data_IF_613222107972
#
_entry.id   IF_613222107972
#
_cell.length_a   1.000
_cell.length_b   1.000
_cell.length_c   1.000
_cell.angle_alpha   90.00
_cell.angle_beta   90.00
_cell.angle_gamma   90.00
#
_symmetry.space_group_name_H-M   'P 1'
#
loop_
_entity.id
_entity.type
_entity.pdbx_description
1 polymer ?
#
# COMPACT_ATOMS: atom_id res chain seq x y z
N UNK A 1 -6.29 -8.53 18.84
CA UNK A 1 -5.69 -8.44 17.80
C UNK A 1 -5.28 -6.94 17.34
N UNK A 2 -4.06 -6.61 17.49
CA UNK A 2 -3.02 -5.44 17.16
C UNK A 2 -3.98 -4.43 16.79
N UNK A 3 -3.74 -2.86 16.79
CA UNK A 3 -4.55 -1.91 16.48
C UNK A 3 -4.21 -1.57 14.53
N UNK A 4 -2.71 -2.06 14.69
CA UNK A 4 -2.13 -1.95 13.65
C UNK A 4 -2.94 -3.08 12.35
N UNK A 5 -2.63 -4.30 13.30
CA UNK A 5 -3.07 -5.26 11.85
C UNK A 5 -4.63 -5.41 11.77
N UNK A 6 -5.17 -4.59 12.88
CA UNK A 6 -7.08 -4.27 12.27
C UNK A 6 -6.67 -2.84 10.84
N UNK A 7 -6.20 -2.42 11.25
CA UNK A 7 -5.95 -1.23 10.20
C UNK A 7 -5.70 -1.28 8.48
N UNK A 8 -4.38 -1.99 8.90
CA UNK A 8 -3.45 -2.70 7.58
C UNK A 8 -4.40 -3.45 6.74
N UNK A 9 -4.94 -4.81 7.51
CA UNK A 9 -5.95 -5.59 6.56
C UNK A 9 -7.54 -4.65 6.57
N UNK A 10 -7.95 -3.68 7.30
CA UNK A 10 -9.18 -3.06 6.60
C UNK A 10 -8.82 -1.95 5.53
N UNK A 11 -7.46 -1.60 5.90
CA UNK A 11 -7.00 -0.52 4.14
C UNK A 11 -6.78 -1.25 2.88
N UNK A 12 -6.17 -2.82 3.01
CA UNK A 12 -6.28 -3.26 2.13
C UNK A 12 -7.42 -3.99 1.60
N UNK A 13 -8.45 -4.87 2.23
CA UNK A 13 -9.78 -5.18 1.87
C UNK A 13 -11.06 -4.47 1.85
N UNK A 14 -11.33 -3.68 3.12
CA UNK A 14 -12.63 -3.09 3.49
C UNK A 14 -12.49 -2.10 2.83
N UNK A 15 -11.57 -1.45 2.49
CA UNK A 15 -11.80 0.57 2.36
C UNK A 15 -11.82 0.31 0.62
N UNK A 16 -11.34 -0.51 -0.10
CA UNK A 16 -11.26 -0.78 -1.40
C UNK A 16 -13.00 -0.78 -1.94
N UNK A 17 -13.91 -1.71 -1.16
CA UNK A 17 -15.30 -1.77 -1.11
C UNK A 17 -16.10 -0.67 -0.64
N UNK A 18 -15.77 0.37 0.46
CA UNK A 18 -16.39 1.17 0.64
C UNK A 18 -15.91 2.56 -0.56
N UNK A 19 -15.21 2.58 -1.14
CA UNK A 19 -14.80 3.02 -2.15
C UNK A 19 -15.24 2.76 -3.43
N UNK A 20 -15.70 1.59 -3.56
CA UNK A 20 -16.37 1.32 -4.62
C UNK A 20 -18.00 1.51 -4.47
N UNK A 21 -18.35 1.67 -3.50
CA UNK A 21 -19.50 1.41 -3.31
C UNK A 21 -20.03 3.07 -2.97
N UNK A 22 -19.36 3.68 -2.56
CA UNK A 22 -19.65 5.01 -2.34
C UNK A 22 -19.38 6.23 -3.16
N UNK A 23 -18.08 5.76 -4.74
CA UNK A 23 -17.90 6.87 -5.84
C UNK A 23 -18.39 6.16 -6.86
N UNK A 24 -18.91 4.78 -6.84
CA UNK A 24 -19.27 4.33 -8.18
C UNK A 24 -20.18 3.29 -8.51
N UNK A 25 -21.30 3.77 -7.05
CA UNK A 25 -22.67 3.03 -6.90
C UNK A 25 -23.24 2.38 -8.20
N UNK A 26 -23.04 2.98 -9.29
CA UNK A 26 -23.60 1.62 -10.55
C UNK A 26 -23.06 0.52 -11.10
N UNK A 27 -21.39 0.38 -10.69
CA UNK A 27 -20.37 -0.35 -10.97
C UNK A 27 -19.86 -0.69 -9.85
N UNK A 28 -19.91 -0.38 -8.60
CA UNK A 28 -19.42 -0.83 -7.15
C UNK A 28 -18.67 -2.16 -7.59
N UNK A 29 -19.19 -3.46 -7.76
CA UNK A 29 -18.71 -4.47 -7.57
C UNK A 29 -17.93 -4.62 -8.36
N UNK A 30 -17.74 -3.86 -9.56
CA UNK A 30 -16.62 -4.05 -10.59
C UNK A 30 -15.24 -3.65 -10.20
N UNK A 31 -15.42 -2.20 -9.89
CA UNK A 31 -14.71 -1.18 -9.41
C UNK A 31 -13.70 -1.97 -8.28
N UNK A 32 -14.92 -2.02 -7.21
CA UNK A 32 -14.34 -2.95 -5.95
C UNK A 32 -13.27 -3.97 -6.20
N UNK A 33 -13.85 -5.04 -7.11
CA UNK A 33 -13.08 -6.12 -7.64
C UNK A 33 -11.54 -6.03 -8.27
N UNK A 34 -11.82 -4.56 -8.92
CA UNK A 34 -10.10 -4.13 -9.51
C UNK A 34 -9.56 -3.95 -8.52
N UNK A 35 -10.20 -2.88 -7.37
CA UNK A 35 -8.96 -2.40 -6.27
C UNK A 35 -8.57 -3.91 -5.66
N UNK A 36 -9.06 -4.92 -4.94
CA UNK A 36 -9.06 -5.90 -4.42
C UNK A 36 -8.18 -6.58 -4.64
N UNK A 37 -8.10 -6.87 -6.59
CA UNK A 37 -7.35 -7.53 -7.13
C UNK A 37 -5.61 -6.80 -7.37
N UNK A 38 -5.63 -6.06 -6.84
CA UNK A 38 -4.71 -5.06 -6.98
C UNK A 38 -3.71 -5.53 -5.82
N UNK A 39 -4.17 -6.49 -4.71
CA UNK A 39 -3.14 -6.95 -3.51
C UNK A 39 -2.49 -8.12 -3.97
N UNK A 40 -2.80 -8.92 -5.45
CA UNK A 40 -1.66 -9.68 -6.26
C UNK A 40 -0.09 -8.66 -6.46
N UNK A 41 0.04 -7.16 -6.17
CA UNK A 41 1.42 -6.75 -5.81
C UNK A 41 1.85 -6.90 -5.13
N UNK A 42 1.96 -7.81 -3.71
CA UNK A 42 2.42 -8.80 -3.01
C UNK A 42 3.09 -10.08 -3.14
N UNK A 43 2.51 -10.43 -4.33
CA UNK A 43 3.41 -11.30 -5.08
C UNK A 43 4.87 -11.07 -5.10
N UNK A 44 5.78 -9.92 -5.58
CA UNK A 44 6.68 -9.70 -5.48
C UNK A 44 7.45 -10.14 -4.11
N UNK A 45 6.50 -9.74 -3.20
CA UNK A 45 7.26 -10.75 -1.84
C UNK A 45 7.80 -12.11 -1.94
N UNK A 46 7.85 -12.60 -3.34
CA UNK A 46 8.46 -14.20 -2.92
C UNK A 46 9.86 -13.72 -4.11
N UNK A 47 10.15 -12.60 -4.24
CA UNK A 47 11.31 -12.20 -4.83
C UNK A 47 12.49 -11.78 -3.40
N UNK A 48 12.01 -11.37 -2.50
CA UNK A 48 12.47 -11.10 -1.61
C UNK A 48 13.25 -12.13 -0.76
N UNK A 49 14.31 -12.22 -0.16
CA UNK A 49 14.98 -13.04 1.25
C UNK A 49 15.14 -12.38 2.67
N UNK A 50 14.44 -12.57 4.07
CA UNK A 50 13.59 -13.57 3.55
C UNK A 50 12.02 -13.50 2.91
N UNK A 51 11.14 -14.44 2.45
CA UNK A 51 10.23 -14.45 1.81
C UNK A 51 8.91 -13.14 2.84
N UNK A 52 8.75 -13.93 3.87
CA UNK A 52 8.24 -13.12 4.95
C UNK A 52 8.61 -12.71 6.07
N UNK A 53 8.67 -11.32 6.92
CA UNK A 53 9.33 -10.24 7.94
C UNK A 53 8.30 -10.03 8.91
N UNK A 54 7.94 -10.37 9.50
CA UNK A 54 6.70 -9.64 10.54
C UNK A 54 7.10 -8.12 10.62
N UNK A 55 8.29 -7.75 11.10
CA UNK A 55 8.67 -6.36 10.94
C UNK A 55 9.44 -5.69 9.97
N UNK A 56 9.18 -5.83 8.37
CA UNK A 56 10.07 -5.86 7.09
C UNK A 56 8.78 -4.52 7.01
N UNK A 57 9.06 -3.11 7.09
CA UNK A 57 8.35 -2.05 5.89
C UNK A 57 8.51 -2.81 4.63
N UNK A 58 7.07 -3.06 4.15
CA UNK A 58 7.11 -3.34 2.21
C UNK A 58 7.07 -1.76 1.55
N UNK A 59 6.94 -0.57 2.01
CA UNK A 59 7.13 0.40 0.96
C UNK A 59 8.95 0.80 1.21
N UNK A 60 8.86 0.67 -0.39
CA UNK A 60 10.66 1.32 -0.81
C UNK A 60 11.00 -0.47 -0.91
N UNK A 61 10.94 -1.35 -0.85
CA UNK A 61 11.72 -2.65 -0.32
C UNK A 61 11.42 -3.96 -1.40
N UNK A 62 10.35 -4.01 -1.70
CA UNK A 62 9.79 -4.97 -2.88
C UNK A 62 9.95 -4.30 -4.07
N UNK A 63 10.28 -4.73 -5.58
CA UNK A 63 10.06 -4.67 -7.05
C UNK A 63 9.14 -3.75 -7.22
N UNK A 64 7.93 -4.07 -7.09
CA UNK A 64 6.93 -3.27 -7.31
C UNK A 64 6.28 -2.54 -5.95
N UNK A 65 6.71 -2.48 -5.24
CA UNK A 65 7.19 -1.48 -4.02
C UNK A 65 7.81 -0.20 -4.10
N UNK A 66 8.68 0.14 -5.20
CA UNK A 66 9.59 0.72 -5.29
C UNK A 66 8.97 2.05 -5.72
N UNK A 67 10.11 3.39 -5.63
CA UNK A 67 9.41 4.99 -5.99
C UNK A 67 9.11 4.64 -7.35
N UNK A 68 10.03 3.90 -7.91
CA UNK A 68 9.77 3.90 -10.10
C UNK A 68 8.58 3.12 -9.96
N UNK A 69 8.25 2.00 -9.33
CA UNK A 69 6.96 1.32 -9.57
C UNK A 69 5.72 2.14 -9.56
N UNK A 70 6.01 3.27 -8.27
CA UNK A 70 4.60 3.84 -7.62
C UNK A 70 4.55 5.33 -8.77
N UNK A 71 5.46 5.90 -9.51
CA UNK A 71 5.60 6.82 -10.19
C UNK A 71 4.75 6.39 -11.60
N UNK A 72 4.71 5.07 -12.00
CA UNK A 72 3.92 4.39 -13.23
C UNK A 72 2.29 4.19 -12.44
N UNK A 73 2.55 4.04 -11.35
CA UNK A 73 1.19 4.08 -11.02
C UNK A 73 0.29 4.90 -10.76
N UNK A 74 0.97 6.44 -10.66
CA UNK A 74 0.07 7.67 -11.07
C UNK A 74 0.42 7.76 -12.73
N UNK A 75 1.06 7.14 -13.12
CA UNK A 75 0.53 7.55 -14.51
C UNK A 75 -0.45 6.53 -14.82
N UNK A 76 -0.66 5.21 -14.33
CA UNK A 76 -1.88 4.62 -15.03
C UNK A 76 -3.22 5.14 -14.15
N UNK A 77 -3.17 6.20 -13.56
CA UNK A 77 -4.22 7.48 -13.23
C UNK A 77 -4.65 7.88 -14.57
N UNK A 78 -4.02 8.51 -15.13
CA UNK A 78 -4.35 9.36 -16.53
C UNK A 78 -4.69 8.19 -17.89
N UNK A 79 -4.91 7.05 -17.51
CA UNK A 79 -5.50 6.13 -19.14
C UNK A 79 -6.75 6.20 -18.63
N UNK A 80 -7.71 5.58 -19.39
CA UNK A 80 -9.13 5.05 -19.30
C UNK A 80 -9.43 3.79 -18.40
N UNK A 81 -10.31 3.95 -18.48
CA UNK A 81 -10.85 2.32 -17.60
C UNK A 81 -10.35 1.53 -18.56
N UNK A 82 -9.52 0.03 -17.66
CA UNK A 82 -9.84 0.39 -16.65
C UNK A 82 -8.39 0.48 -15.66
N UNK A 83 -7.54 0.83 -16.86
CA UNK A 83 -6.15 1.53 -15.92
C UNK A 83 -6.15 2.27 -14.66
N UNK A 84 -6.89 3.35 -14.99
CA UNK A 84 -6.67 4.03 -13.91
C UNK A 84 -7.37 3.27 -12.11
N UNK A 85 -8.60 2.41 -12.51
CA UNK A 85 -8.66 1.95 -11.32
C UNK A 85 -7.57 0.76 -10.78
N UNK A 86 -6.73 0.25 -11.63
CA UNK A 86 -5.76 -0.39 -11.55
C UNK A 86 -4.19 0.40 -10.61
N UNK A 87 -4.44 1.46 -11.74
CA UNK A 87 -3.10 2.59 -10.45
C UNK A 87 -3.95 2.90 -9.48
N UNK A 88 -5.14 3.73 -9.39
CA UNK A 88 -5.80 3.77 -7.83
C UNK A 88 -5.75 2.39 -7.07
N UNK A 89 -6.20 1.57 -7.39
CA UNK A 89 -5.87 -0.03 -6.38
C UNK A 89 -3.97 0.34 -5.89
N UNK A 90 -3.36 0.30 -6.87
CA UNK A 90 -2.03 0.25 -6.14
C UNK A 90 -1.48 1.01 -5.68
N UNK A 91 -2.20 2.29 -5.40
CA UNK A 91 -1.80 3.43 -5.15
C UNK A 91 -1.83 3.37 -3.19
N UNK A 92 -3.32 3.12 -3.05
CA UNK A 92 -4.38 2.41 -2.40
C UNK A 92 -2.90 1.57 -1.69
N UNK A 93 -2.72 0.64 -1.82
CA UNK A 93 -1.87 -0.70 -1.46
C UNK A 93 -0.53 -0.20 -0.75
N UNK A 94 0.30 0.94 -1.25
CA UNK A 94 1.05 1.55 -1.53
C UNK A 94 0.97 2.68 0.13
N UNK A 95 -0.08 3.02 -0.07
CA UNK A 95 -0.30 3.90 1.53
C UNK A 95 -0.45 3.34 2.52
N UNK A 96 -1.30 2.08 2.09
CA UNK A 96 -1.46 1.20 3.40
C UNK A 96 -0.41 0.96 4.15
N UNK A 97 0.68 -0.10 3.10
CA UNK A 97 1.79 -0.31 3.66
C UNK A 97 2.87 0.59 4.17
N UNK A 98 2.59 2.06 3.41
CA UNK A 98 3.10 3.18 4.12
C UNK A 98 2.98 3.36 5.49
N UNK A 99 1.48 3.42 5.90
CA UNK A 99 0.52 3.36 6.96
C UNK A 99 1.58 2.40 8.08
N UNK A 100 1.55 1.56 7.82
CA UNK A 100 1.72 0.32 8.47
C UNK A 100 3.46 0.46 8.87
N UNK A 101 4.22 1.09 7.62
CA UNK A 101 5.44 0.98 8.37
C UNK A 101 5.40 2.07 9.19
N UNK A 102 4.53 3.21 9.06
CA UNK A 102 4.58 4.44 10.40
C UNK A 102 3.97 4.38 11.68
N UNK A 103 3.00 2.98 11.59
CA UNK A 103 2.88 2.44 12.83
C UNK A 103 3.91 1.79 13.44
N UNK A 104 4.74 0.71 13.12
CA UNK A 104 6.31 0.01 12.85
C UNK A 104 7.04 1.17 13.66
N UNK A 105 7.22 1.96 12.97
CA UNK A 105 8.51 2.95 13.43
C UNK A 105 8.21 3.76 14.33
N UNK A 106 7.50 3.97 14.60
CA UNK A 106 6.73 4.68 15.50
C UNK A 106 6.84 4.31 17.00
N UNK A 107 6.99 2.89 16.92
CA UNK A 107 7.21 1.51 17.90
C UNK A 107 8.55 1.50 18.58
N UNK A 108 9.54 1.34 16.81
CA UNK A 108 11.23 1.45 17.64
C UNK A 108 11.85 2.45 15.85
N UNK A 109 12.45 3.36 15.86
CA UNK A 109 13.30 4.45 15.34
C UNK A 109 14.04 3.52 14.79
N UNK A 110 15.03 3.08 15.73
CA UNK A 110 16.83 2.57 14.98
C UNK A 110 16.00 1.03 14.54
N UNK A 111 15.27 0.37 14.46
CA UNK A 111 14.98 -1.07 13.98
C UNK A 111 14.76 -1.02 12.57
N UNK A 112 14.21 0.48 11.83
CA UNK A 112 14.01 0.87 10.77
C UNK A 112 15.06 2.01 10.04
N UNK A 113 16.58 1.78 10.60
CA UNK A 113 17.31 2.79 10.20
C UNK A 113 17.72 1.66 9.00
N UNK A 114 18.54 3.02 7.84
CA UNK A 114 18.67 1.72 6.59
C UNK A 114 17.90 1.32 5.95
N UNK A 115 16.43 1.54 6.21
CA UNK A 115 15.68 0.92 5.55
C UNK A 115 15.01 1.89 4.37
N UNK A 116 14.42 1.61 2.81
CA UNK A 116 14.49 2.24 1.97
C UNK A 116 13.37 3.74 1.93
N UNK A 117 12.74 3.46 2.70
CA UNK A 117 11.59 4.53 3.19
C UNK A 117 11.95 5.26 4.53
N UNK A 118 13.00 5.56 5.09
CA UNK A 118 13.43 6.06 6.50
C UNK A 118 13.09 7.04 6.07
N UNK A 119 13.76 8.06 5.09
CA UNK A 119 13.59 9.68 4.77
C UNK A 119 12.06 9.96 5.08
N UNK A 120 11.08 9.41 4.71
CA UNK A 120 10.02 9.09 4.10
C UNK A 120 9.38 9.41 5.50
N UNK A 121 9.52 7.98 6.42
CA UNK A 121 9.02 8.01 7.54
C UNK A 121 9.66 9.08 8.10
N UNK A 122 10.50 9.66 8.81
CA UNK A 122 11.49 10.55 9.18
C UNK A 122 10.34 11.62 9.14
N UNK A 123 10.54 12.12 7.78
CA UNK A 123 9.62 13.40 7.37
C UNK A 123 8.19 13.38 7.81
N UNK A 124 7.40 12.10 7.47
CA UNK A 124 5.84 12.62 8.10
C UNK A 124 5.63 12.61 9.51
N UNK A 125 6.48 11.56 10.23
CA UNK A 125 6.81 12.06 11.81
C UNK A 125 7.03 13.50 12.35
N UNK A 126 7.78 13.85 11.48
CA UNK A 126 7.78 15.69 12.12
C UNK A 126 6.98 16.32 12.62
N UNK A 127 6.05 15.61 11.47
CA UNK A 127 4.34 16.43 11.69
C UNK A 127 3.70 15.97 12.91
N UNK A 128 3.91 14.68 13.43
CA UNK A 128 2.99 13.96 14.88
C UNK A 128 4.28 14.35 16.22
#
# INVERSE_FOLDING_TARGET
MKTQTVVHYFLHFGFPILIGYFFFRKEWKKVALILISTMLVDLDHLFATPIFQENRCSFGFHILHTYYAMALYVVLLFFKKPYNFIGLGLLLHMITDLIDCLFMFYQCKTCYVNTPAQGVLEFIMKFF
#
